data_IF_695301080253
#
_entry.id   IF_695301080253
#
_cell.length_a   1.000
_cell.length_b   1.000
_cell.length_c   1.000
_cell.angle_alpha   90.00
_cell.angle_beta   90.00
_cell.angle_gamma   90.00
#
_symmetry.space_group_name_H-M   'P 1'
#
loop_
_entity.id
_entity.type
_entity.pdbx_description
1 polymer ?
#
# COMPACT_ATOMS: atom_id res chain seq x y z
N UNK A 1 -15.87 40.48 1.50
CA UNK A 1 -17.05 40.14 2.62
C UNK A 1 -17.62 38.43 2.84
N UNK A 2 -17.11 37.79 3.56
CA UNK A 2 -18.03 36.76 4.39
C UNK A 2 -19.30 36.36 3.59
N UNK A 3 -20.01 35.05 3.53
CA UNK A 3 -19.69 33.53 3.88
C UNK A 3 -20.49 32.53 2.91
N UNK A 4 -19.63 31.47 3.42
CA UNK A 4 -19.89 30.12 3.03
C UNK A 4 -21.53 29.76 2.54
N UNK A 5 -22.21 28.81 2.10
CA UNK A 5 -22.25 27.59 2.30
C UNK A 5 -23.64 27.14 1.32
N UNK A 6 -23.03 25.53 0.68
CA UNK A 6 -24.67 24.40 0.23
C UNK A 6 -25.55 25.15 -1.23
N UNK A 7 -25.24 23.78 -1.96
CA UNK A 7 -26.18 22.94 -1.95
C UNK A 7 -25.94 22.23 -3.26
N UNK A 8 -25.52 20.44 -2.88
CA UNK A 8 -26.92 19.42 -2.76
C UNK A 8 -27.75 19.48 -4.35
N UNK A 9 -26.74 19.04 -4.89
CA UNK A 9 -27.75 18.15 -6.46
C UNK A 9 -27.28 16.58 -6.24
N UNK A 10 -28.39 15.59 -5.49
CA UNK A 10 -28.09 14.08 -5.77
C UNK A 10 -28.92 13.99 -6.98
N UNK A 11 -27.99 13.36 -7.62
CA UNK A 11 -28.33 12.73 -8.99
C UNK A 11 -27.96 11.31 -9.39
N UNK A 12 -28.92 10.64 -8.93
CA UNK A 12 -28.66 9.09 -9.15
C UNK A 12 -28.14 9.37 -10.85
N UNK A 13 -26.93 8.98 -11.00
CA UNK A 13 -25.79 8.57 -12.17
C UNK A 13 -26.54 6.73 -12.48
N UNK A 14 -27.56 7.14 -13.62
CA UNK A 14 -28.65 6.02 -13.85
C UNK A 14 -26.92 5.38 -14.15
N UNK A 15 -26.79 3.88 -14.53
CA UNK A 15 -26.02 3.12 -14.97
C UNK A 15 -25.96 4.04 -16.69
N UNK A 16 -26.78 3.98 -17.60
CA UNK A 16 -27.09 4.65 -18.99
C UNK A 16 -26.33 5.85 -18.80
N UNK A 17 -25.59 6.53 -17.83
CA UNK A 17 -25.38 7.75 -18.40
C UNK A 17 -23.41 7.57 -17.97
N UNK A 18 -23.19 6.43 -17.22
CA UNK A 18 -21.83 5.87 -17.45
C UNK A 18 -21.42 5.48 -18.42
N UNK A 19 -22.67 4.38 -19.28
CA UNK A 19 -22.30 3.79 -20.61
C UNK A 19 -22.34 4.73 -21.53
N UNK A 20 -23.44 5.86 -21.40
CA UNK A 20 -23.26 7.08 -21.95
C UNK A 20 -21.69 7.57 -22.63
N UNK A 21 -20.59 7.85 -21.16
CA UNK A 21 -19.63 8.56 -21.60
C UNK A 21 -19.12 7.41 -22.12
N UNK A 22 -18.67 5.85 -21.93
CA UNK A 22 -18.28 4.93 -22.54
C UNK A 22 -18.77 4.76 -24.01
N UNK A 23 -19.90 5.21 -24.68
CA UNK A 23 -20.42 4.97 -25.47
C UNK A 23 -20.19 6.30 -26.25
N UNK A 24 -19.87 7.42 -26.25
CA UNK A 24 -18.74 8.85 -25.92
C UNK A 24 -17.49 8.58 -26.90
N UNK A 25 -17.10 7.36 -25.79
CA UNK A 25 -15.64 6.94 -26.07
C UNK A 25 -15.89 6.09 -27.80
N UNK A 26 -17.23 5.02 -27.56
CA UNK A 26 -17.57 4.09 -28.79
C UNK A 26 -17.64 5.41 -30.13
N UNK A 27 -18.34 6.50 -29.75
CA UNK A 27 -18.75 7.77 -30.91
C UNK A 27 -17.43 8.02 -31.55
N UNK A 28 -16.33 8.05 -31.09
CA UNK A 28 -14.88 8.19 -31.72
C UNK A 28 -14.55 7.07 -32.55
N UNK A 29 -15.02 5.70 -33.00
CA UNK A 29 -14.98 4.89 -33.49
C UNK A 29 -15.86 5.17 -34.97
N UNK A 30 -16.21 5.85 -35.26
CA UNK A 30 -17.23 6.30 -36.36
C UNK A 30 -15.72 6.79 -37.57
N UNK A 31 -14.58 7.20 -37.49
CA UNK A 31 -13.54 7.29 -38.48
C UNK A 31 -12.30 6.52 -38.57
N UNK A 32 -12.07 6.42 -39.86
CA UNK A 32 -10.79 4.95 -39.67
C UNK A 32 -9.57 5.21 -38.60
N UNK A 33 -9.30 4.32 -38.27
CA UNK A 33 -7.47 4.58 -37.52
C UNK A 33 -7.47 4.55 -36.08
N UNK A 34 -8.30 4.46 -35.39
CA UNK A 34 -7.66 4.88 -34.20
C UNK A 34 -7.63 3.60 -33.07
N UNK A 35 -6.44 3.12 -32.77
CA UNK A 35 -5.72 1.97 -32.19
C UNK A 35 -6.71 2.56 -30.80
N UNK A 36 -7.89 1.08 -30.32
CA UNK A 36 -8.29 0.87 -29.36
C UNK A 36 -7.17 1.35 -28.06
N UNK A 37 -7.49 2.15 -27.27
CA UNK A 37 -6.64 2.53 -26.26
C UNK A 37 -6.41 2.11 -25.07
N UNK A 38 -7.18 1.23 -24.62
CA UNK A 38 -7.95 0.73 -23.52
C UNK A 38 -7.18 -0.60 -24.64
N UNK A 39 -7.10 -1.63 -22.88
CA UNK A 39 -6.95 -2.93 -22.93
C UNK A 39 -8.15 -3.72 -21.64
N UNK A 40 -8.85 -4.53 -21.67
CA UNK A 40 -9.65 -5.55 -21.19
C UNK A 40 -8.75 -6.47 -20.19
N UNK A 41 -8.95 -6.16 -18.81
CA UNK A 41 -7.82 -7.29 -17.76
C UNK A 41 -8.26 -8.49 -17.41
N UNK A 42 -8.27 -9.06 -16.77
CA UNK A 42 -8.92 -9.96 -15.61
C UNK A 42 -8.59 -9.16 -13.95
N UNK A 43 -8.31 -8.53 -14.02
CA UNK A 43 -8.42 -7.42 -12.58
C UNK A 43 -9.56 -6.85 -12.52
N UNK A 44 -10.48 -7.16 -11.67
CA UNK A 44 -11.54 -6.84 -11.34
C UNK A 44 -12.30 -6.08 -10.06
N UNK A 45 -13.05 -5.73 -10.28
CA UNK A 45 -13.86 -4.49 -9.26
C UNK A 45 -14.92 -5.16 -8.85
N UNK A 46 -15.44 -5.57 -7.66
CA UNK A 46 -16.84 -6.06 -6.97
C UNK A 46 -18.04 -5.22 -7.70
N UNK A 47 -18.76 -6.25 -8.47
CA UNK A 47 -20.12 -6.15 -8.73
C UNK A 47 -21.13 -5.07 -8.12
N UNK A 48 -22.16 -4.11 -8.42
CA UNK A 48 -23.27 -3.91 -7.62
C UNK A 48 -23.91 -4.93 -7.36
N UNK A 49 -24.61 -5.21 -6.05
CA UNK A 49 -25.78 -6.34 -6.05
C UNK A 49 -26.71 -5.45 -6.32
N UNK A 50 -27.51 -5.41 -7.03
CA UNK A 50 -28.88 -4.51 -7.68
C UNK A 50 -29.73 -5.17 -6.40
N UNK A 51 -30.44 -4.43 -5.29
CA UNK A 51 -31.67 -4.66 -5.04
C UNK A 51 -32.74 -4.61 -5.01
N UNK A 52 -32.89 -5.60 -6.35
CA UNK A 52 -34.14 -6.46 -6.49
C UNK A 52 -34.10 -8.04 -5.96
N UNK A 53 -35.41 -8.07 -5.57
CA UNK A 53 -35.32 -9.63 -4.61
C UNK A 53 -35.08 -10.85 -5.94
N UNK A 54 -34.03 -11.33 -5.51
CA UNK A 54 -33.47 -13.23 -6.14
C UNK A 54 -32.15 -12.72 -6.00
N UNK A 55 -31.73 -13.61 -5.24
CA UNK A 55 -30.39 -14.34 -5.05
C UNK A 55 -29.16 -13.97 -6.30
N UNK A 56 -28.78 -12.95 -7.10
CA UNK A 56 -28.02 -12.67 -8.16
C UNK A 56 -27.29 -11.78 -6.85
N UNK A 57 -25.59 -12.35 -6.67
CA UNK A 57 -24.38 -11.48 -6.12
C UNK A 57 -23.96 -10.76 -7.54
N UNK A 58 -23.78 -9.78 -7.60
CA UNK A 58 -23.27 -8.50 -8.17
C UNK A 58 -22.27 -9.35 -8.84
N UNK A 59 -21.98 -9.30 -10.27
CA UNK A 59 -20.88 -10.05 -10.67
C UNK A 59 -19.92 -8.92 -10.94
N UNK A 60 -18.83 -9.49 -10.66
CA UNK A 60 -17.05 -9.01 -10.42
C UNK A 60 -16.95 -8.16 -12.25
N UNK A 61 -16.89 -6.88 -11.84
CA UNK A 61 -16.41 -6.49 -13.20
C UNK A 61 -15.12 -6.34 -13.69
N UNK A 62 -14.30 -6.72 -15.08
CA UNK A 62 -13.60 -6.15 -15.38
C UNK A 62 -12.82 -4.92 -15.52
N UNK A 63 -11.47 -4.78 -15.30
CA UNK A 63 -10.53 -2.86 -15.23
C UNK A 63 -10.26 -3.14 -16.58
N UNK A 64 -10.62 -2.00 -17.32
CA UNK A 64 -10.41 -1.65 -18.63
C UNK A 64 -8.94 -0.31 -18.29
N UNK A 65 -7.62 -0.84 -18.89
CA UNK A 65 -6.54 0.27 -18.46
C UNK A 65 -6.12 0.71 -19.87
N UNK A 66 -5.33 1.55 -19.46
CA UNK A 66 -4.44 2.53 -20.86
C UNK A 66 -3.70 0.64 -21.95
N UNK A 67 -3.70 0.97 -22.88
CA UNK A 67 -2.26 0.31 -23.21
C UNK A 67 -0.87 1.06 -23.34
N UNK A 68 -0.13 0.60 -23.86
CA UNK A 68 1.69 1.10 -23.65
C UNK A 68 1.65 2.01 -25.01
N UNK A 69 1.65 2.91 -24.59
CA UNK A 69 1.92 4.34 -25.94
C UNK A 69 0.48 5.22 -25.56
N UNK A 70 -0.26 4.89 -24.26
CA UNK A 70 -1.79 6.14 -24.14
C UNK A 70 -1.27 6.86 -23.52
N UNK A 71 -1.50 8.17 -23.67
CA UNK A 71 -1.30 9.08 -23.11
C UNK A 71 -2.35 9.25 -21.33
N UNK A 72 -3.29 8.46 -21.00
CA UNK A 72 -4.46 8.04 -20.57
C UNK A 72 -3.38 7.66 -18.65
N UNK A 73 -3.85 8.03 -18.32
CA UNK A 73 -3.37 7.44 -16.82
C UNK A 73 -4.14 6.23 -16.27
N UNK A 74 -3.60 5.29 -15.32
CA UNK A 74 -4.70 4.40 -14.88
C UNK A 74 -6.09 5.34 -13.53
N UNK A 75 -5.49 5.98 -13.24
CA UNK A 75 -6.27 6.84 -12.51
C UNK A 75 -7.21 7.25 -13.12
N UNK A 76 -7.19 8.23 -14.16
CA UNK A 76 -8.07 8.57 -15.12
C UNK A 76 -9.38 7.21 -15.12
N UNK A 77 -8.77 6.17 -15.46
CA UNK A 77 -9.53 4.98 -15.75
C UNK A 77 -10.41 4.45 -14.35
N UNK A 78 -9.40 4.87 -13.36
CA UNK A 78 -9.94 3.94 -12.26
C UNK A 78 -11.21 5.11 -11.46
N UNK A 79 -11.42 6.45 -11.96
CA UNK A 79 -12.40 7.21 -11.84
C UNK A 79 -13.38 6.89 -12.53
N UNK A 80 -13.32 6.56 -13.55
CA UNK A 80 -14.78 5.76 -13.88
C UNK A 80 -15.37 5.01 -13.88
N UNK A 81 -15.56 4.06 -12.97
CA UNK A 81 -15.59 2.99 -11.93
C UNK A 81 -16.25 3.34 -10.69
N UNK A 82 -17.67 3.33 -10.16
CA UNK A 82 -18.56 3.98 -9.05
C UNK A 82 -18.43 3.05 -8.17
N UNK A 83 -17.58 1.93 -8.15
CA UNK A 83 -17.49 1.06 -7.60
C UNK A 83 -16.57 1.67 -6.94
N UNK A 84 -14.83 1.91 -7.39
CA UNK A 84 -13.70 2.37 -6.67
C UNK A 84 -14.26 3.58 -5.88
N UNK A 85 -15.42 4.53 -6.91
CA UNK A 85 -15.52 6.25 -6.24
C UNK A 85 -16.35 6.02 -4.83
N UNK A 86 -17.27 4.90 -4.79
CA UNK A 86 -18.13 4.51 -3.62
C UNK A 86 -17.01 3.68 -2.53
N UNK A 87 -16.03 2.90 -2.98
CA UNK A 87 -15.17 2.53 -1.78
C UNK A 87 -14.46 3.43 -1.45
N UNK A 88 -14.05 4.08 -2.60
CA UNK A 88 -13.05 5.46 -1.97
C UNK A 88 -13.85 6.65 -1.12
N UNK A 89 -14.89 6.78 -1.48
CA UNK A 89 -15.43 7.81 -0.60
C UNK A 89 -15.56 7.38 0.86
N UNK A 90 -16.14 5.88 0.87
CA UNK A 90 -16.45 5.25 2.26
C UNK A 90 -15.37 5.53 3.15
N UNK A 91 -14.19 4.86 2.48
CA UNK A 91 -12.73 4.52 3.35
C UNK A 91 -12.20 6.10 3.60
N UNK A 92 -12.66 6.97 2.76
CA UNK A 92 -12.20 8.32 2.91
C UNK A 92 -12.70 9.41 4.08
N UNK A 93 -14.05 9.47 4.32
CA UNK A 93 -15.19 9.95 4.85
C UNK A 93 -14.97 9.58 6.22
N UNK A 94 -13.80 8.45 6.97
CA UNK A 94 -13.68 7.91 7.80
C UNK A 94 -12.35 8.50 8.62
N UNK A 95 -12.46 9.27 9.98
CA UNK A 95 -11.22 9.65 10.41
C UNK A 95 -10.46 8.54 10.93
N UNK A 96 -8.93 8.54 10.31
CA UNK A 96 -7.62 7.41 10.97
C UNK A 96 -8.18 6.91 12.05
N UNK A 97 -8.03 5.69 12.10
CA UNK A 97 -7.97 5.05 13.71
C UNK A 97 -6.22 5.21 14.15
N UNK A 98 -6.60 5.77 14.97
CA UNK A 98 -5.35 6.18 15.83
C UNK A 98 -4.72 4.66 16.97
N UNK A 99 -3.64 4.23 16.56
CA UNK A 99 -3.09 3.40 17.44
C UNK A 99 -2.00 4.00 18.16
N UNK A 100 -2.07 3.79 19.62
CA UNK A 100 -1.22 4.46 20.50
C UNK A 100 -0.63 3.13 21.16
N UNK A 101 0.51 2.80 22.27
CA UNK A 101 0.78 2.26 23.36
C UNK A 101 -0.37 1.60 24.24
N UNK A 102 -1.58 2.57 24.38
CA UNK A 102 -2.89 1.42 24.93
C UNK A 102 -4.04 0.69 23.90
N UNK A 103 -3.63 1.05 22.60
CA UNK A 103 -4.60 0.11 21.93
C UNK A 103 -3.96 -1.75 22.47
N UNK A 104 -5.49 -2.19 21.99
CA UNK A 104 -5.50 -3.54 23.14
C UNK A 104 -5.28 -4.19 21.55
N UNK A 105 -5.63 -4.18 20.29
CA UNK A 105 -5.20 -4.67 19.24
C UNK A 105 -3.67 -5.25 19.54
N UNK A 106 -3.36 -6.35 18.78
CA UNK A 106 -2.14 -6.37 18.08
C UNK A 106 -1.54 -5.81 16.96
N UNK A 107 -1.01 -5.00 17.10
CA UNK A 107 -0.53 -4.12 15.54
C UNK A 107 0.59 -4.79 14.96
N UNK A 108 0.76 -5.39 14.04
CA UNK A 108 1.66 -5.40 12.75
C UNK A 108 2.25 -4.32 12.08
N UNK A 109 2.82 -3.51 12.40
CA UNK A 109 3.40 -2.32 11.78
C UNK A 109 4.91 -2.68 10.28
N UNK A 110 3.98 -2.31 9.17
CA UNK A 110 5.12 -2.46 8.43
C UNK A 110 5.76 -0.91 7.91
N UNK A 111 6.84 -1.18 7.59
CA UNK A 111 7.61 0.41 7.53
C UNK A 111 7.73 0.55 5.71
N UNK A 112 8.30 1.62 5.22
CA UNK A 112 8.50 1.73 4.13
C UNK A 112 9.55 1.10 3.38
N UNK A 113 9.51 0.36 2.34
CA UNK A 113 10.10 -1.09 2.03
C UNK A 113 10.33 -2.15 2.63
N UNK A 114 9.16 -2.10 3.13
CA UNK A 114 9.15 -3.20 4.06
C UNK A 114 7.43 -4.52 3.55
N UNK A 115 7.42 -5.55 2.85
CA UNK A 115 6.19 -6.46 3.53
C UNK A 115 6.15 -7.58 4.58
N UNK A 116 4.84 -7.48 4.66
CA UNK A 116 4.80 -8.39 5.90
C UNK A 116 3.44 -9.46 5.28
N UNK A 117 3.43 -10.54 6.00
CA UNK A 117 2.56 -11.26 5.85
C UNK A 117 2.09 -12.06 7.15
N UNK A 118 0.51 -12.10 7.51
CA UNK A 118 0.48 -12.29 8.77
C UNK A 118 -1.23 -12.89 8.55
N UNK A 119 -1.67 -14.26 9.76
CA UNK A 119 -2.76 -14.86 9.48
C UNK A 119 -3.15 -14.06 11.28
N UNK A 120 -4.79 -14.27 11.38
CA UNK A 120 -5.43 -13.62 12.48
C UNK A 120 -4.38 -14.42 13.99
N UNK A 121 -3.92 -15.64 14.01
CA UNK A 121 -3.33 -16.09 15.01
C UNK A 121 -2.26 -15.20 15.41
N UNK A 122 -1.98 -14.70 14.98
CA UNK A 122 -0.27 -13.48 15.08
C UNK A 122 -0.36 -12.22 15.36
N UNK A 123 -1.30 -11.82 15.20
CA UNK A 123 -1.45 -10.44 15.28
C UNK A 123 -3.40 -9.82 14.39
N UNK A 124 -3.30 -8.57 14.93
CA UNK A 124 -5.00 -8.50 14.89
C UNK A 124 -4.93 -7.07 13.96
N UNK A 125 -4.37 -6.80 13.81
CA UNK A 125 -4.18 -5.70 12.43
C UNK A 125 -2.74 -5.60 11.64
N UNK A 126 -2.53 -5.56 10.52
CA UNK A 126 -1.57 -5.11 9.76
C UNK A 126 -1.88 -4.00 9.48
N UNK A 127 -0.92 -2.82 9.17
CA UNK A 127 -0.90 -1.91 8.85
C UNK A 127 0.48 -0.71 8.37
N UNK A 128 0.38 -0.30 7.76
CA UNK A 128 1.36 1.01 7.75
C UNK A 128 0.56 2.28 7.20
N UNK A 129 1.73 3.50 7.70
CA UNK A 129 1.41 5.17 7.39
C UNK A 129 2.18 5.72 6.89
N UNK A 130 2.12 7.30 7.01
CA UNK A 130 3.10 8.30 6.88
C UNK A 130 3.37 7.44 5.13
N UNK A 131 2.21 7.26 4.50
CA UNK A 131 2.79 7.30 3.07
C UNK A 131 2.21 8.61 2.36
N UNK A 132 3.04 9.29 1.51
CA UNK A 132 3.23 10.39 1.09
C UNK A 132 3.04 10.68 -0.52
N UNK A 133 4.23 10.15 -1.16
CA UNK A 133 4.01 9.97 -2.58
C UNK A 133 4.14 8.25 -3.32
N UNK A 134 4.11 7.47 -1.89
CA UNK A 134 4.68 6.40 -1.50
C UNK A 134 3.25 5.62 -1.67
N UNK A 135 2.91 4.15 -1.77
CA UNK A 135 1.55 3.58 -1.73
C UNK A 135 1.48 2.49 -0.62
N UNK A 136 0.70 2.27 -0.01
CA UNK A 136 0.40 1.31 0.55
C UNK A 136 -0.29 -0.09 0.01
N UNK A 137 0.05 -0.95 0.02
CA UNK A 137 -0.81 -1.65 -0.86
C UNK A 137 -0.82 -3.10 0.53
N UNK A 138 -2.21 -3.45 0.29
CA UNK A 138 -2.68 -4.40 1.33
C UNK A 138 -3.56 -5.38 0.44
N UNK A 139 -3.25 -7.18 0.50
CA UNK A 139 -3.80 -8.34 -0.03
C UNK A 139 -4.36 -9.37 0.79
N UNK A 140 -5.88 -9.60 0.81
CA UNK A 140 -6.34 -10.51 2.01
C UNK A 140 -7.08 -11.84 1.08
N UNK A 141 -6.73 -12.87 1.68
CA UNK A 141 -7.33 -14.07 0.96
C UNK A 141 -7.84 -14.97 1.86
N UNK A 142 -8.97 -15.88 1.58
CA UNK A 142 -9.65 -16.84 2.35
C UNK A 142 -9.58 -17.69 1.92
N UNK A 143 -10.02 -19.02 2.76
CA UNK A 143 -10.53 -20.24 2.10
C UNK A 143 -11.07 -21.14 3.41
N UNK A 144 -11.97 -22.20 2.99
CA UNK A 144 -12.39 -23.10 4.04
C UNK A 144 -11.50 -23.60 4.87
N UNK A 145 -10.23 -23.82 3.85
CA UNK A 145 -9.58 -24.66 5.02
C UNK A 145 -8.69 -24.20 5.75
N UNK A 146 -7.96 -22.83 5.42
CA UNK A 146 -6.99 -22.41 5.88
C UNK A 146 -6.91 -20.99 6.28
N UNK A 147 -6.50 -20.61 7.66
CA UNK A 147 -6.74 -19.06 8.21
C UNK A 147 -6.85 -17.99 7.35
N UNK A 148 -7.50 -17.23 6.95
CA UNK A 148 -7.08 -15.74 6.45
C UNK A 148 -5.72 -15.41 6.34
N UNK A 149 -4.92 -15.07 4.88
CA UNK A 149 -4.08 -14.31 5.01
C UNK A 149 -4.33 -12.89 4.36
N UNK A 150 -3.20 -12.27 5.18
CA UNK A 150 -3.30 -10.85 5.33
C UNK A 150 -1.71 -10.16 4.43
N UNK A 151 -1.55 -9.78 3.57
CA UNK A 151 -0.12 -9.40 3.41
C UNK A 151 -0.39 -7.82 2.72
N UNK A 152 0.90 -6.94 3.62
CA UNK A 152 1.01 -5.34 2.93
C UNK A 152 2.26 -5.45 3.39
N UNK A 153 2.54 -4.09 2.14
CA UNK A 153 3.73 -3.77 1.93
C UNK A 153 3.39 -2.18 1.62
N UNK A 154 4.53 -1.29 1.61
CA UNK A 154 5.09 -0.15 1.68
C UNK A 154 5.76 -0.08 0.41
N UNK A 155 5.34 0.36 -0.24
CA UNK A 155 5.94 0.36 -1.70
C UNK A 155 6.13 2.10 -1.91
N UNK A 156 7.40 2.18 -2.17
CA UNK A 156 7.88 3.85 -2.75
C UNK A 156 8.91 4.01 -4.13
N UNK A 157 8.41 3.04 -5.02
CA UNK A 157 9.09 2.73 -6.04
C UNK A 157 8.33 1.94 -7.17
N UNK A 158 9.06 2.07 -8.32
CA UNK A 158 8.57 1.19 -9.40
C UNK A 158 9.13 -0.41 -9.41
N UNK A 159 10.33 -0.97 -8.85
CA UNK A 159 11.19 -1.36 -9.03
C UNK A 159 10.70 -2.98 -8.23
N UNK A 160 9.78 -2.76 -7.76
CA UNK A 160 9.90 -3.93 -6.44
C UNK A 160 8.58 -5.51 -7.62
N UNK A 161 8.57 -5.58 -8.76
CA UNK A 161 7.88 -6.80 -9.31
C UNK A 161 7.56 -7.58 -8.60
N UNK A 162 8.87 -8.29 -8.57
CA UNK A 162 9.28 -9.64 -8.07
C UNK A 162 8.43 -10.38 -6.74
N UNK A 163 8.84 -8.52 -5.92
CA UNK A 163 8.27 -8.98 -4.77
C UNK A 163 6.79 -8.84 -4.63
N UNK A 164 6.30 -8.09 -4.94
CA UNK A 164 4.72 -8.18 -5.48
C UNK A 164 4.22 -9.23 -6.12
N UNK A 165 4.90 -10.30 -7.05
CA UNK A 165 4.20 -11.12 -7.74
C UNK A 165 4.67 -12.56 -6.44
N UNK A 166 5.67 -12.20 -5.60
CA UNK A 166 5.77 -13.64 -5.15
C UNK A 166 4.77 -12.95 -3.72
N UNK A 167 4.54 -11.64 -3.64
CA UNK A 167 3.08 -11.31 -2.53
C UNK A 167 2.10 -12.43 -2.94
N UNK A 168 1.47 -12.26 -3.96
CA UNK A 168 0.55 -12.85 -4.97
C UNK A 168 0.55 -13.80 -4.79
N UNK A 169 1.68 -14.52 -5.49
CA UNK A 169 1.99 -16.33 -5.39
C UNK A 169 1.97 -16.95 -3.62
N UNK A 170 2.07 -15.98 -2.94
CA UNK A 170 2.09 -16.60 -1.55
C UNK A 170 0.61 -16.55 -0.91
N UNK A 171 -0.77 -16.08 -1.51
CA UNK A 171 -1.47 -16.32 -1.21
C UNK A 171 -2.20 -17.25 -2.13
N UNK A 172 -1.75 -17.80 -3.65
CA UNK A 172 -2.20 -18.89 -4.29
C UNK A 172 -1.53 -20.07 -3.37
N UNK A 173 -0.18 -20.00 -3.16
CA UNK A 173 0.06 -20.83 -2.28
C UNK A 173 -0.46 -21.24 -0.99
N UNK A 174 -0.85 -20.34 -0.61
CA UNK A 174 -1.86 -20.66 1.07
C UNK A 174 -2.91 -21.38 0.46
N UNK A 175 -3.69 -21.18 -0.32
CA UNK A 175 -5.34 -21.44 -0.38
C UNK A 175 -5.58 -22.15 -1.32
N UNK A 176 -4.99 -22.27 -2.71
CA UNK A 176 -5.42 -23.44 -3.95
C UNK A 176 -4.98 -24.73 -3.34
N UNK A 177 -6.12 -25.48 -4.11
CA UNK A 177 -6.06 -26.92 -3.86
C UNK A 177 -6.53 -27.62 -5.55
N UNK A 178 -6.63 -26.32 -6.62
CA UNK A 178 -7.02 -27.00 -7.95
C UNK A 178 -8.32 -27.34 -8.06
N UNK A 179 -9.10 -26.84 -7.13
CA UNK A 179 -10.39 -27.47 -7.05
C UNK A 179 -11.26 -25.63 -7.58
N UNK A 180 -10.81 -24.44 -7.00
CA UNK A 180 -11.49 -22.87 -7.60
C UNK A 180 -10.29 -22.36 -7.45
N UNK A 181 -10.72 -20.89 -7.67
CA UNK A 181 -10.09 -19.70 -7.88
C UNK A 181 -9.96 -19.31 -6.73
N UNK A 182 -8.10 -18.89 -6.16
CA UNK A 182 -8.55 -17.85 -4.55
C UNK A 182 -9.09 -16.81 -5.37
N UNK A 183 -9.53 -16.22 -4.52
CA UNK A 183 -9.72 -15.16 -4.63
C UNK A 183 -8.94 -14.10 -3.82
N UNK A 184 -8.20 -12.89 -3.77
CA UNK A 184 -7.39 -12.02 -3.21
C UNK A 184 -8.49 -10.81 -3.38
N UNK A 185 -8.34 -10.10 -2.53
CA UNK A 185 -9.23 -8.37 -2.41
C UNK A 185 -7.71 -7.98 -2.02
N UNK A 186 -7.41 -6.61 -2.97
CA UNK A 186 -6.79 -5.91 -3.12
C UNK A 186 -7.18 -4.69 -2.41
N UNK A 187 -6.59 -3.87 -1.76
CA UNK A 187 -6.84 -2.47 -0.98
C UNK A 187 -5.56 -1.97 -1.12
N UNK A 188 -5.72 -0.58 -1.55
CA UNK A 188 -4.32 0.31 -1.87
C UNK A 188 -4.78 1.93 -1.56
N UNK A 189 -3.83 2.35 -1.17
CA UNK A 189 -4.19 4.28 -0.40
C UNK A 189 -2.68 4.24 -0.38
N UNK A 190 -2.35 5.74 -1.50
CA UNK A 190 -0.64 6.32 -0.91
C UNK A 190 -1.21 7.36 -2.04
N UNK A 191 -0.12 8.11 -2.05
CA UNK A 191 0.22 8.75 -3.36
C UNK A 191 -0.46 10.01 -3.38
N UNK A 192 -0.87 11.04 -3.79
CA UNK A 192 -1.47 12.38 -4.80
C UNK A 192 -0.90 12.97 -5.81
N UNK A 193 -1.51 13.87 -6.20
CA UNK A 193 -1.15 14.85 -7.37
C UNK A 193 0.18 15.68 -7.05
N UNK A 194 1.05 15.03 -6.50
CA UNK A 194 2.22 15.43 -6.39
C UNK A 194 2.77 16.13 -7.74
N UNK A 195 3.95 17.13 -7.61
CA UNK A 195 4.55 17.76 -8.68
C UNK A 195 5.59 17.22 -9.31
N UNK A 196 5.66 16.03 -8.93
CA UNK A 196 7.32 15.71 -9.59
C UNK A 196 6.61 14.33 -10.65
N UNK A 197 5.29 14.09 -10.01
CA UNK A 197 4.80 12.89 -10.64
C UNK A 197 5.13 11.59 -10.28
N UNK A 198 5.72 11.57 -9.05
CA UNK A 198 6.23 10.09 -8.36
C UNK A 198 4.95 9.36 -8.18
N UNK A 199 3.86 9.86 -7.51
CA UNK A 199 2.77 8.93 -7.27
C UNK A 199 2.07 8.33 -8.12
N UNK A 200 2.11 9.18 -9.27
CA UNK A 200 1.12 9.22 -10.58
C UNK A 200 2.07 7.67 -10.97
N UNK A 201 3.57 7.67 -11.58
CA UNK A 201 4.36 6.77 -11.64
C UNK A 201 4.09 5.55 -11.05
N UNK A 202 3.88 5.51 -9.74
CA UNK A 202 4.03 4.06 -8.91
C UNK A 202 2.45 3.75 -9.15
N UNK A 203 1.50 4.18 -9.08
CA UNK A 203 -0.04 4.29 -9.37
C UNK A 203 -0.11 3.62 -10.97
N UNK A 204 0.55 3.89 -11.85
CA UNK A 204 0.42 3.09 -13.19
C UNK A 204 1.39 1.86 -13.41
N UNK A 205 2.18 2.30 -12.57
CA UNK A 205 2.98 0.81 -12.52
C UNK A 205 2.43 -0.06 -11.82
N UNK A 206 2.18 -0.03 -10.59
CA UNK A 206 1.34 -1.36 -9.76
C UNK A 206 -0.01 -1.83 -10.39
N UNK A 207 -0.65 -0.60 -10.63
CA UNK A 207 -2.16 -1.35 -11.20
C UNK A 207 -1.83 -1.84 -12.50
N UNK A 208 -0.67 -1.78 -13.50
CA UNK A 208 -0.68 -2.59 -14.17
C UNK A 208 -0.05 -3.70 -14.01
N UNK A 209 0.77 -3.78 -13.06
CA UNK A 209 1.50 -5.29 -12.77
C UNK A 209 0.26 -6.27 -11.94
N UNK A 210 -0.29 -5.29 -11.23
CA UNK A 210 -1.90 -6.60 -10.87
C UNK A 210 -2.52 -7.09 -11.91
N UNK A 211 -2.65 -6.07 -12.91
CA UNK A 211 -3.55 -6.87 -14.27
C UNK A 211 -2.83 -7.65 -15.15
N UNK A 212 -1.35 -7.58 -15.07
CA UNK A 212 -0.59 -8.61 -15.77
C UNK A 212 -0.67 -9.40 -15.46
N UNK A 213 -0.57 -9.57 -13.69
CA UNK A 213 -0.45 -11.28 -12.28
C UNK A 213 -1.45 -11.53 -13.03
N UNK A 214 -3.04 -10.91 -12.70
CA UNK A 214 -4.28 -11.11 -12.78
C UNK A 214 -4.53 -11.96 -14.47
N UNK A 215 -4.08 -11.11 -15.70
CA UNK A 215 -3.65 -11.96 -16.61
C UNK A 215 -3.61 -13.60 -16.52
N UNK A 216 -2.27 -13.53 -16.37
CA UNK A 216 -1.35 -14.43 -16.37
C UNK A 216 -1.47 -15.92 -15.54
N UNK A 217 -2.41 -15.16 -14.51
CA UNK A 217 -2.53 -16.40 -13.63
C UNK A 217 -4.17 -16.51 -13.33
N UNK A 218 -5.07 -16.17 -14.62
CA UNK A 218 -6.55 -16.42 -14.15
C UNK A 218 -7.06 -17.64 -14.46
N UNK A 219 -6.39 -18.85 -14.13
CA UNK A 219 -6.61 -20.27 -13.68
C UNK A 219 -6.82 -20.28 -12.73
N UNK A 220 -6.00 -19.81 -11.53
CA UNK A 220 -5.36 -19.67 -10.38
C UNK A 220 -5.90 -19.03 -9.35
N UNK A 221 -6.18 -17.72 -9.95
CA UNK A 221 -6.25 -16.55 -8.83
C UNK A 221 -7.69 -15.49 -9.62
N UNK A 222 -8.32 -14.78 -9.04
CA UNK A 222 -9.10 -13.82 -9.07
C UNK A 222 -8.60 -12.58 -8.48
N UNK A 223 -8.11 -11.62 -8.75
CA UNK A 223 -7.40 -10.25 -8.17
C UNK A 223 -9.06 -9.36 -8.15
N UNK A 224 -9.60 -8.95 -7.14
CA UNK A 224 -10.54 -8.02 -6.83
C UNK A 224 -9.57 -6.64 -5.97
N UNK A 225 -9.80 -5.65 -6.30
CA UNK A 225 -10.14 -4.17 -5.89
C UNK A 225 -10.91 -4.03 -5.34
N UNK A 226 -10.86 -3.81 -4.25
CA UNK A 226 -12.19 -3.84 -3.22
C UNK A 226 -12.08 -2.12 -2.15
N UNK A 227 -10.68 -1.55 -2.13
CA UNK A 227 -10.51 0.14 -2.04
C UNK A 227 -9.18 0.02 -2.96
N UNK A 228 -9.47 1.42 -3.71
CA UNK A 228 -8.39 1.73 -4.39
C UNK A 228 -8.59 3.57 -4.37
N UNK A 229 -7.80 4.34 -3.32
CA UNK A 229 -7.80 5.74 -4.00
C UNK A 229 -6.07 6.03 -3.82
N UNK A 230 -5.86 6.58 -4.80
CA UNK A 230 -4.44 6.31 -5.42
C UNK A 230 -4.39 7.96 -6.19
N UNK A 231 -3.42 8.53 -6.05
CA UNK A 231 -3.10 10.11 -6.77
C UNK A 231 -3.96 10.82 -7.06
N UNK A 232 -4.62 11.22 -7.77
CA UNK A 232 -5.96 12.03 -7.70
C UNK A 232 -6.93 11.66 -7.29
N UNK A 233 -6.96 10.14 -6.89
CA UNK A 233 -8.29 9.73 -6.06
C UNK A 233 -8.07 9.83 -4.89
N UNK A 234 -6.75 10.49 -4.27
CA UNK A 234 -6.39 10.54 -2.86
C UNK A 234 -6.13 11.93 -2.29
N UNK A 235 -5.90 12.41 -3.70
CA UNK A 235 -5.76 14.42 -3.30
C UNK A 235 -6.96 15.07 -2.83
N UNK A 236 -6.27 15.87 -2.19
CA UNK A 236 -7.30 16.60 -1.23
C UNK A 236 -7.68 17.90 -1.86
N UNK A 237 -7.42 18.27 -3.09
CA UNK A 237 -7.13 19.66 -3.73
C UNK A 237 -6.10 20.46 -3.85
N UNK A 238 -5.92 20.42 -2.29
CA UNK A 238 -4.49 20.75 -1.59
C UNK A 238 -3.15 20.63 -2.00
N UNK A 239 -2.97 19.84 -2.79
CA UNK A 239 -1.70 19.22 -2.79
C UNK A 239 -1.16 18.97 -1.73
N UNK A 240 -1.87 17.85 -1.27
CA UNK A 240 -1.65 16.58 -0.14
C UNK A 240 -2.57 15.49 0.03
N UNK A 241 -2.40 14.15 0.28
CA UNK A 241 -2.59 13.11 0.32
C UNK A 241 -3.73 13.27 1.18
N UNK A 242 -5.16 12.79 1.44
CA UNK A 242 -6.31 12.59 2.43
C UNK A 242 -5.55 11.23 2.87
N UNK A 243 -5.85 10.08 2.51
CA UNK A 243 -5.35 8.85 3.22
C UNK A 243 -3.56 8.78 3.26
N UNK A 244 -3.07 8.43 4.03
CA UNK A 244 -1.59 8.20 4.54
C UNK A 244 -1.34 7.07 5.11
N UNK A 245 -2.40 6.30 5.60
CA UNK A 245 -1.93 4.87 6.26
C UNK A 245 -2.93 4.40 6.17
N UNK A 246 -2.96 2.81 6.12
CA UNK A 246 -3.77 1.66 5.34
C UNK A 246 -3.35 0.55 6.63
N UNK A 247 -4.82 0.50 7.50
CA UNK A 247 -4.54 -0.84 7.81
C UNK A 247 -5.71 -2.25 7.48
N UNK A 248 -5.55 -3.27 7.85
CA UNK A 248 -6.67 -4.27 8.05
C UNK A 248 -6.36 -5.11 9.18
N UNK A 249 -8.02 -5.20 9.59
CA UNK A 249 -8.54 -6.34 10.53
C UNK A 249 -8.35 -7.83 9.78
N UNK A 250 -7.90 -8.76 10.63
CA UNK A 250 -7.12 -10.12 9.93
C UNK A 250 -8.25 -10.90 9.91
N UNK A 251 -8.99 -10.75 10.89
CA UNK A 251 -10.44 -11.55 10.88
C UNK A 251 -11.60 -11.08 10.18
N UNK A 252 -11.95 -9.91 10.30
CA UNK A 252 -13.15 -9.48 9.48
C UNK A 252 -12.64 -9.41 7.64
N UNK A 253 -11.15 -8.67 7.63
CA UNK A 253 -10.96 -8.20 6.37
C UNK A 253 -11.00 -6.80 5.78
N UNK A 254 -12.13 -6.02 7.14
CA UNK A 254 -11.69 -4.55 7.04
C UNK A 254 -10.92 -3.77 6.53
N UNK A 255 -10.25 -2.68 5.69
CA UNK A 255 -9.64 -1.84 5.30
C UNK A 255 -10.03 -0.87 5.76
N UNK A 256 -9.44 0.26 6.75
CA UNK A 256 -9.28 1.43 7.30
C UNK A 256 -8.25 2.41 7.01
N UNK A 257 -8.21 3.77 7.13
CA UNK A 257 -7.40 4.39 7.74
C UNK A 257 -7.04 3.92 8.96
N UNK A 258 -5.58 4.10 8.77
CA UNK A 258 -5.00 4.15 10.77
C UNK A 258 -3.60 4.65 10.48
N UNK A 259 -3.34 5.56 11.63
CA UNK A 259 -1.77 6.42 11.63
C UNK A 259 -1.31 5.10 13.81
N UNK A 260 -0.20 5.64 13.73
CA UNK A 260 0.55 5.04 14.89
C UNK A 260 1.49 5.65 15.48
N UNK A 261 1.73 5.83 16.83
CA UNK A 261 2.36 6.23 17.06
C UNK A 261 3.70 5.46 17.13
N UNK A 262 5.04 6.31 17.12
CA UNK A 262 6.25 5.17 17.02
C UNK A 262 6.16 4.49 18.18
N UNK A 263 5.64 3.97 19.79
CA UNK A 263 5.53 3.31 20.02
C UNK A 263 5.17 2.05 20.47
N UNK A 264 4.05 1.97 18.95
CA UNK A 264 3.29 1.12 18.22
C UNK A 264 4.19 0.56 17.01
N UNK A 265 4.92 1.36 16.04
CA UNK A 265 5.87 0.71 15.11
C UNK A 265 7.02 0.15 15.15
N UNK A 266 7.50 -0.22 16.58
CA UNK A 266 8.23 -1.35 16.85
C UNK A 266 8.27 -2.66 15.79
N UNK A 267 8.90 -3.27 16.23
CA UNK A 267 10.00 -3.57 17.16
C UNK A 267 11.24 -2.71 16.12
N UNK A 268 12.49 -1.48 16.91
CA UNK A 268 13.45 -0.64 16.26
C UNK A 268 12.69 -0.16 15.22
N UNK A 269 12.26 0.63 14.62
CA UNK A 269 11.67 1.76 13.87
C UNK A 269 13.06 2.25 13.08
N UNK A 270 13.90 2.89 14.05
CA UNK A 270 14.87 3.44 13.73
C UNK A 270 15.83 2.57 13.08
N UNK A 271 16.09 1.34 13.42
CA UNK A 271 17.32 0.45 12.89
C UNK A 271 16.31 -0.12 11.25
N UNK A 272 14.94 -0.14 11.21
CA UNK A 272 14.69 -0.64 10.34
C UNK A 272 14.29 0.53 8.72
N UNK A 273 14.24 1.63 9.43
CA UNK A 273 14.26 3.02 8.61
C UNK A 273 15.43 3.06 7.98
N UNK A 274 16.99 3.04 8.80
CA UNK A 274 18.26 2.96 8.68
C UNK A 274 18.32 2.24 7.12
N UNK A 275 17.75 0.93 7.06
CA UNK A 275 18.03 0.23 5.99
C UNK A 275 17.66 0.88 4.45
N UNK A 276 16.81 2.19 4.62
CA UNK A 276 16.63 2.65 3.40
C UNK A 276 17.74 3.19 2.59
N UNK A 277 19.21 3.89 3.65
CA UNK A 277 20.43 4.62 3.40
C UNK A 277 21.04 3.07 2.84
N UNK A 278 21.04 2.24 2.78
CA UNK A 278 22.11 0.68 2.66
C UNK A 278 22.20 1.06 0.89
N UNK A 279 23.65 1.20 0.68
CA UNK A 279 23.89 0.91 -0.88
C UNK A 279 23.59 -0.55 -1.04
N UNK A 280 22.24 -1.52 -2.04
CA UNK A 280 22.80 -2.42 -2.47
C UNK A 280 22.85 -2.42 -4.04
N UNK A 281 23.50 -3.44 -3.60
CA UNK A 281 24.35 -3.33 -5.36
C UNK A 281 23.16 -4.70 -5.69
N UNK A 282 22.82 -4.89 -5.13
CA UNK A 282 21.52 -6.20 -5.75
C UNK A 282 20.38 -4.94 -6.33
N UNK A 283 19.35 -5.05 -6.95
CA UNK A 283 18.15 -5.14 -7.58
C UNK A 283 17.23 -4.44 -6.17
N UNK A 284 16.43 -3.29 -6.11
CA UNK A 284 16.01 -3.24 -4.64
C UNK A 284 14.66 -4.58 -4.45
N UNK A 285 14.53 -4.51 -3.10
CA UNK A 285 13.73 -5.81 -3.06
C UNK A 285 13.04 -4.64 -1.66
N UNK A 286 12.09 -5.47 -1.52
CA UNK A 286 10.81 -5.05 -0.31
C UNK A 286 11.77 -5.93 0.40
N UNK A 287 11.49 -5.77 1.87
CA UNK A 287 11.97 -6.69 2.85
C UNK A 287 10.79 -7.22 3.81
N UNK A 288 11.14 -8.59 3.67
CA UNK A 288 9.99 -9.19 4.60
C UNK A 288 10.23 -9.63 5.82
N UNK A 289 9.73 -8.40 6.66
CA UNK A 289 9.66 -8.41 8.11
C UNK A 289 9.22 -9.88 9.21
N UNK A 290 8.49 -10.50 8.35
CA UNK A 290 7.24 -10.94 9.13
C UNK A 290 6.42 -12.44 7.50
N UNK A 291 5.82 -13.16 8.21
CA UNK A 291 5.58 -14.25 7.47
C UNK A 291 4.37 -15.62 8.20
N UNK A 292 3.82 -15.66 7.81
CA UNK A 292 2.41 -16.66 7.95
C UNK A 292 2.81 -17.66 9.23
N UNK A 293 3.71 -18.22 8.82
CA UNK A 293 4.59 -19.55 9.53
C UNK A 293 5.54 -19.11 10.49
N UNK A 294 5.24 -18.06 11.09
CA UNK A 294 6.58 -17.73 12.55
C UNK A 294 5.57 -16.61 13.17
N UNK A 295 5.74 -16.43 14.51
CA UNK A 295 5.23 -15.38 15.06
C UNK A 295 6.18 -14.50 15.39
N UNK A 296 7.54 -14.13 14.79
CA UNK A 296 8.11 -13.76 14.60
C UNK A 296 8.82 -12.51 13.84
N UNK A 297 9.32 -11.52 14.11
CA UNK A 297 9.52 -10.47 13.03
C UNK A 297 10.61 -10.37 13.24
N UNK A 298 11.64 -10.45 12.32
CA UNK A 298 13.37 -10.54 12.21
C UNK A 298 13.58 -9.18 10.95
N UNK A 299 14.21 -8.81 11.34
CA UNK A 299 15.62 -8.29 11.05
C UNK A 299 16.66 -9.12 10.27
N UNK A 300 16.54 -8.70 9.16
CA UNK A 300 17.43 -9.74 8.57
C UNK A 300 18.64 -8.45 8.21
N UNK A 301 20.03 -8.99 8.28
CA UNK A 301 20.95 -8.38 8.32
C UNK A 301 21.30 -7.25 7.05
N UNK A 302 21.74 -6.13 7.24
CA UNK A 302 22.10 -5.07 5.92
C UNK A 302 22.99 -4.27 6.81
N UNK A 303 23.93 -4.01 5.17
CA UNK A 303 25.48 -3.06 5.95
C UNK A 303 25.08 -1.82 5.54
N UNK A 304 25.58 -1.20 6.92
CA UNK A 304 25.32 0.41 6.51
C UNK A 304 26.31 0.98 7.12
N UNK A 305 27.08 2.32 6.88
CA UNK A 305 27.98 2.92 7.28
C UNK A 305 27.90 4.77 6.86
N UNK A 306 28.03 5.41 7.91
CA UNK A 306 28.52 6.67 7.60
C UNK A 306 28.96 7.27 6.42
N UNK A 307 28.20 8.06 5.65
CA UNK A 307 28.80 8.63 4.28
C UNK A 307 29.19 9.73 4.10
N UNK A 308 29.55 10.52 3.29
CA UNK A 308 30.32 11.96 2.81
C UNK A 308 29.17 12.95 2.82
N UNK A 309 28.79 13.80 4.06
CA UNK A 309 27.92 14.95 3.98
C UNK A 309 27.04 14.34 5.11
N UNK A 310 27.01 13.43 6.15
CA UNK A 310 26.57 12.59 6.77
C UNK A 310 25.71 14.35 7.91
N UNK A 311 26.90 14.24 8.46
CA UNK A 311 27.37 15.75 9.53
C UNK A 311 26.84 16.86 8.76
N UNK A 312 26.82 17.40 7.60
CA UNK A 312 26.08 18.47 6.68
C UNK A 312 24.48 18.18 7.21
N UNK A 313 23.71 17.18 6.79
CA UNK A 313 22.50 16.60 7.26
C UNK A 313 22.09 17.06 8.64
N UNK A 314 23.26 16.08 9.29
CA UNK A 314 22.53 16.74 10.93
C UNK A 314 22.81 17.70 11.56
N UNK A 315 23.83 18.65 10.61
CA UNK A 315 23.66 20.10 10.92
C UNK A 315 22.28 20.91 10.47
N UNK A 316 22.21 20.29 9.24
CA UNK A 316 21.13 21.37 8.55
C UNK A 316 19.65 21.58 8.84
N UNK A 317 19.38 23.06 9.02
CA UNK A 317 17.83 22.98 9.47
C UNK A 317 16.69 22.55 8.89
N UNK A 318 15.63 22.23 9.51
CA UNK A 318 14.91 21.22 9.49
C UNK A 318 13.97 21.65 7.73
N UNK A 319 13.87 23.31 7.60
CA UNK A 319 13.29 23.48 6.26
C UNK A 319 14.07 23.05 5.11
N UNK A 320 15.41 23.31 4.98
CA UNK A 320 16.74 22.50 4.32
C UNK A 320 16.58 21.16 4.16
N UNK A 321 16.79 20.38 5.51
CA UNK A 321 16.60 18.94 5.24
C UNK A 321 15.53 18.17 4.68
N UNK A 322 14.50 19.06 4.77
CA UNK A 322 12.78 18.20 4.40
C UNK A 322 13.29 18.60 2.58
N UNK A 323 13.36 19.86 2.10
CA UNK A 323 13.93 20.11 0.77
C UNK A 323 14.77 19.12 0.11
N UNK A 324 15.83 18.94 0.97
CA UNK A 324 16.11 17.43 -0.13
C UNK A 324 16.50 15.97 0.43
N UNK A 325 15.66 16.05 1.95
CA UNK A 325 15.49 14.46 1.73
C UNK A 325 14.53 13.76 1.73
N UNK A 326 12.68 14.56 1.41
CA UNK A 326 11.67 14.36 1.03
C UNK A 326 11.52 14.44 -0.64
N UNK A 327 10.75 13.64 -0.76
CA UNK A 327 9.94 13.62 -1.87
C UNK A 327 8.54 14.49 -2.04
N UNK A 328 8.43 15.14 -0.88
CA UNK A 328 6.94 15.87 -0.96
C UNK A 328 7.47 16.95 0.17
N UNK A 329 7.79 17.66 0.88
CA UNK A 329 8.63 18.36 1.08
C UNK A 329 7.50 19.70 2.19
N UNK A 330 6.32 19.69 1.14
CA UNK A 330 5.20 20.55 2.39
C UNK A 330 4.43 19.26 2.26
N UNK A 331 4.23 17.88 2.44
CA UNK A 331 3.15 16.97 2.93
C UNK A 331 3.79 16.26 4.40
N UNK A 332 4.75 16.27 4.79
CA UNK A 332 5.67 15.57 5.42
C UNK A 332 4.74 15.74 6.89
N UNK A 333 5.24 14.86 7.84
CA UNK A 333 4.66 15.25 9.50
C UNK A 333 5.77 15.93 10.08
N UNK A 334 5.45 17.08 10.92
CA UNK A 334 6.39 17.54 12.46
C UNK A 334 7.73 16.37 12.46
N UNK A 335 7.38 15.43 12.64
CA UNK A 335 8.30 14.39 13.23
C UNK A 335 9.61 14.08 12.07
N UNK A 336 9.08 13.98 11.08
CA UNK A 336 9.63 13.60 9.87
C UNK A 336 11.35 13.70 10.17
N UNK A 337 12.05 15.67 10.18
CA UNK A 337 12.83 15.60 10.46
C UNK A 337 13.73 14.76 11.75
N UNK A 338 13.17 14.82 12.93
CA UNK A 338 13.24 13.81 13.89
C UNK A 338 14.13 12.59 13.76
N UNK A 339 12.47 12.03 13.05
CA UNK A 339 12.75 10.38 12.54
C UNK A 339 14.38 10.23 12.09
N UNK A 340 14.51 10.94 10.64
CA UNK A 340 15.64 11.00 9.66
C UNK A 340 16.76 11.60 10.83
N UNK A 341 16.77 12.02 11.59
CA UNK A 341 18.37 12.64 12.06
C UNK A 341 18.53 10.87 13.31
N UNK A 342 17.49 10.64 13.68
CA UNK A 342 17.92 9.72 14.65
C UNK A 342 18.39 7.96 13.96
N UNK A 343 17.78 8.43 12.25
CA UNK A 343 18.46 7.36 11.63
C UNK A 343 19.75 7.72 11.41
N UNK A 344 20.16 9.02 10.71
CA UNK A 344 21.46 9.20 10.96
C UNK A 344 21.85 8.62 11.97
N UNK A 345 21.81 9.32 13.15
CA UNK A 345 22.41 9.47 14.31
C UNK A 345 22.90 7.69 14.25
N UNK A 346 22.31 7.04 14.20
CA UNK A 346 22.01 5.24 14.62
C UNK A 346 23.13 4.88 13.57
N UNK A 347 23.07 5.13 12.56
CA UNK A 347 23.97 4.82 11.66
C UNK A 347 25.47 5.16 11.59
N UNK A 348 25.36 6.47 12.30
CA UNK A 348 26.83 6.85 12.59
C UNK A 348 27.59 6.46 13.52
N UNK A 349 27.10 6.26 14.84
CA UNK A 349 27.18 6.10 16.49
C UNK A 349 27.36 4.70 16.07
N UNK A 350 26.49 3.33 15.78
CA UNK A 350 26.34 2.14 16.32
C UNK A 350 27.23 1.21 14.68
N UNK A 351 27.68 1.41 14.50
CA UNK A 351 28.47 -0.20 13.35
C UNK A 351 27.18 -1.23 13.42
N UNK A 352 27.07 -1.57 11.79
CA UNK A 352 26.12 -2.76 12.27
C UNK A 352 26.55 -4.32 12.99
N UNK A 353 27.84 -4.15 12.39
CA UNK A 353 28.00 -5.70 13.37
C UNK A 353 28.33 -5.65 14.32
N UNK A 354 27.37 -4.52 15.42
CA UNK A 354 27.76 -4.24 17.15
C UNK A 354 25.78 -5.40 17.16
N UNK A 355 25.28 -4.93 15.76
CA UNK A 355 23.71 -5.30 15.74
C UNK A 355 23.42 -6.87 15.10
N UNK A 356 23.98 -6.90 14.14
CA UNK A 356 24.24 -8.05 13.14
C UNK A 356 25.29 -9.42 13.19
N UNK A 357 26.27 -9.26 14.30
CA UNK A 357 27.83 -9.30 14.68
C UNK A 357 28.89 -8.81 13.40
N UNK A 358 29.88 -9.22 13.60
CA UNK A 358 30.63 -8.84 13.43
C UNK A 358 31.02 -9.89 11.96
N UNK A 359 30.36 -10.08 11.58
CA UNK A 359 30.17 -10.51 10.29
C UNK A 359 29.17 -9.79 9.56
N UNK A 360 28.50 -9.40 9.77
CA UNK A 360 26.46 -8.90 9.66
C UNK A 360 26.32 -9.76 8.64
N UNK A 361 25.94 -10.78 9.55
CA UNK A 361 25.19 -11.61 9.26
C UNK A 361 24.16 -12.76 10.04
N UNK A 362 24.48 -12.21 11.21
CA UNK A 362 23.32 -12.86 12.31
C UNK A 362 21.67 -11.79 12.23
N UNK A 363 20.19 -12.55 11.88
CA UNK A 363 19.58 -11.47 12.15
C UNK A 363 19.12 -11.00 13.38
N UNK A 364 18.73 -10.00 13.49
CA UNK A 364 17.66 -9.52 15.00
C UNK A 364 16.38 -10.06 14.75
N UNK A 365 16.26 -10.71 15.98
CA UNK A 365 14.90 -11.34 16.16
C UNK A 365 13.68 -11.07 17.24
N UNK A 366 12.86 -10.67 16.75
CA UNK A 366 11.55 -9.91 18.02
C UNK A 366 10.39 -11.07 17.76
N UNK A 367 9.99 -11.22 19.07
CA UNK A 367 8.74 -11.74 18.99
C UNK A 367 7.59 -10.46 20.45
N UNK A 368 6.11 -10.64 20.07
CA UNK A 368 5.45 -9.88 21.16
C UNK A 368 5.67 -10.50 22.25
N UNK A 369 5.59 -10.03 23.29
CA UNK A 369 5.35 -9.71 24.76
C UNK A 369 3.77 -10.14 25.00
N UNK A 370 3.29 -11.23 24.80
CA UNK A 370 1.92 -11.80 25.00
C UNK A 370 0.87 -10.90 23.96
N UNK A 371 0.04 -10.19 24.76
CA UNK A 371 -1.27 -9.27 23.90
C UNK A 371 -0.74 -8.06 23.46
N UNK A 372 0.53 -7.38 24.59
CA UNK A 372 1.01 -5.93 24.39
C UNK A 372 1.35 -5.52 22.98
N UNK A 373 1.56 -4.41 22.68
CA UNK A 373 2.35 -3.84 21.47
C UNK A 373 4.06 -3.71 21.69
N UNK A 374 4.22 -4.35 23.01
CA UNK A 374 5.75 -4.36 23.12
C UNK A 374 6.33 -5.65 22.88
N UNK A 375 7.71 -5.62 22.20
CA UNK A 375 8.66 -6.13 21.55
C UNK A 375 9.57 -6.69 22.57
N UNK A 376 10.00 -8.13 22.66
CA UNK A 376 11.30 -8.83 23.20
C UNK A 376 11.92 -9.55 22.24
N UNK A 377 13.47 -9.05 22.19
CA UNK A 377 14.10 -9.66 21.28
C UNK A 377 14.87 -10.82 22.07
N UNK A 378 14.63 -12.10 20.90
CA UNK A 378 15.10 -13.28 20.75
C UNK A 378 16.55 -13.60 20.39
N UNK A 379 17.35 -13.82 21.90
CA UNK A 379 18.80 -14.35 21.32
C UNK A 379 18.41 -15.81 20.86
N UNK A 380 18.73 -16.31 19.66
CA UNK A 380 18.90 -17.60 19.04
C UNK A 380 20.40 -18.31 19.43
#
# INVERSE_FOLDING_TARGET
>A
MVIANSDSTGTLVSLESALKRVSSLEALQGNRSEEVILRQTNLRVSGYSECTDDTSEGQDVPIYLPKSGSSLDVDECLQCLPQILDARDSLLSVDPAHFTRFSKDRILYVGQGEVAHAVPAQCDVIMSDKATTCHVLALRSCSDDNAPLVSLSHIDSTNYEKCIRSMVFRHRNHHWRGEKKVEISVHVVGGFNDMDGTSQNISNWMIHLLADIADEEQDSLCLIIKTCSISCLNDSGNGSPIGRGLAVDLVSGDAFLARCDEDVSGPLPVLRSARLFTRNTAAPRLTQIHCEKSCYTIIEPFAYSPFRGMESFLNMPDDLLLQYTSTSPNCEEDSFCDSLRATLHLMRDVPCSQIFGDRCDRPVVYTRLGRSNSWTQIVL
#
